data_IF_143132473250
#
_entry.id   IF_143132473250
#
_cell.length_a   1.000
_cell.length_b   1.000
_cell.length_c   1.000
_cell.angle_alpha   90.00
_cell.angle_beta   90.00
_cell.angle_gamma   90.00
#
_symmetry.space_group_name_H-M   'P 1'
#
loop_
_entity.id
_entity.type
_entity.pdbx_description
1 polymer ?
#
# COMPACT_ATOMS: atom_id res chain seq x y z
N UNK A 1 -0.29 14.33 6.14
CA UNK A 1 -1.86 13.90 5.82
C UNK A 1 -2.17 12.70 6.00
N UNK A 2 -3.38 12.21 6.85
CA UNK A 2 -3.93 11.04 6.86
C UNK A 2 -3.99 10.65 5.98
N UNK A 3 -4.14 9.19 5.32
CA UNK A 3 -4.65 8.60 4.13
C UNK A 3 -6.27 8.56 4.13
N UNK A 4 -6.61 8.85 3.14
CA UNK A 4 -8.35 9.71 3.03
C UNK A 4 -8.50 8.38 2.46
N UNK A 5 -9.44 7.57 2.92
CA UNK A 5 -10.06 6.43 3.02
C UNK A 5 -11.41 5.97 1.62
N UNK A 6 -11.78 7.53 1.60
CA UNK A 6 -12.77 7.95 0.16
C UNK A 6 -12.03 7.85 -0.65
N UNK A 7 -10.90 8.33 -0.97
CA UNK A 7 -9.46 8.14 -2.02
C UNK A 7 -9.33 6.98 -2.23
N UNK A 8 -9.43 6.21 -1.27
CA UNK A 8 -9.16 4.86 -1.51
C UNK A 8 -9.49 3.64 -2.09
N UNK A 9 -10.78 4.22 -1.66
CA UNK A 9 -12.75 3.37 -2.32
C UNK A 9 -12.51 3.43 -3.90
N UNK A 10 -12.87 4.95 -4.25
CA UNK A 10 -12.73 5.56 -5.47
C UNK A 10 -12.17 5.31 -6.49
N UNK A 11 -10.72 4.97 -5.87
CA UNK A 11 -9.29 4.67 -6.92
C UNK A 11 -9.27 3.36 -6.99
N UNK A 12 -9.91 2.22 -6.06
CA UNK A 12 -9.33 1.09 -5.72
C UNK A 12 -10.95 -0.17 -5.74
N UNK A 13 -11.95 0.82 -5.11
CA UNK A 13 -13.33 -0.03 -5.14
C UNK A 13 -13.57 -1.12 -6.03
N UNK A 14 -13.26 -0.86 -7.30
CA UNK A 14 -14.00 -1.50 -8.98
C UNK A 14 -12.78 -2.47 -8.79
N UNK A 15 -11.85 -2.54 -8.57
CA UNK A 15 -10.75 -2.91 -9.05
C UNK A 15 -9.71 -2.43 -9.67
N UNK A 16 -8.82 -2.50 -9.99
CA UNK A 16 -7.92 -2.26 -10.95
C UNK A 16 -6.22 -2.86 -11.02
N UNK A 17 -5.26 -2.13 -11.66
CA UNK A 17 -3.73 -2.21 -11.91
C UNK A 17 -2.85 -1.56 -12.10
N UNK A 18 -1.77 -1.85 -10.29
CA UNK A 18 -1.04 -0.10 -10.50
C UNK A 18 0.11 -1.14 -10.86
N UNK A 19 1.55 0.24 -11.57
CA UNK A 19 2.66 -0.14 -11.43
C UNK A 19 3.22 -1.03 -10.15
N UNK A 20 4.22 -1.65 -10.23
CA UNK A 20 5.12 -2.25 -8.92
C UNK A 20 6.11 -1.57 -8.66
N UNK A 21 6.69 -0.91 -7.54
CA UNK A 21 7.54 0.13 -7.13
C UNK A 21 9.28 0.04 -8.08
N UNK A 22 9.43 -0.94 -8.17
CA UNK A 22 10.53 -1.61 -9.43
C UNK A 22 10.29 -1.03 -10.66
N UNK A 23 8.96 -0.95 -10.93
CA UNK A 23 8.78 -0.73 -12.33
C UNK A 23 8.41 -2.14 -13.30
N UNK A 24 8.02 -1.81 -14.45
CA UNK A 24 8.02 -3.21 -15.78
C UNK A 24 6.77 -4.21 -15.04
N UNK A 25 6.64 -4.32 -14.08
CA UNK A 25 5.29 -5.30 -13.74
C UNK A 25 4.16 -4.40 -12.99
N UNK A 26 2.86 -5.01 -13.16
CA UNK A 26 1.73 -4.53 -12.24
C UNK A 26 1.37 -5.69 -11.00
N UNK A 27 0.75 -4.96 -10.07
CA UNK A 27 -0.13 -5.68 -8.97
C UNK A 27 -0.96 -5.38 -9.40
N UNK A 28 -1.84 -6.61 -9.68
CA UNK A 28 -3.80 -6.68 -9.23
C UNK A 28 -4.50 -6.16 -7.87
N UNK A 29 -5.10 -4.90 -8.13
CA UNK A 29 -6.34 -4.92 -7.07
C UNK A 29 -7.47 -5.70 -7.44
N UNK A 30 -8.32 -6.37 -6.60
CA UNK A 30 -9.16 -6.74 -7.03
C UNK A 30 -10.37 -6.02 -6.56
N UNK A 31 -10.38 -5.37 -5.56
CA UNK A 31 -11.06 -4.13 -4.82
C UNK A 31 -10.63 -3.66 -3.40
N UNK A 32 -11.53 -2.66 -3.22
CA UNK A 32 -10.76 -2.07 -1.50
C UNK A 32 -12.69 -1.77 -0.68
N UNK A 33 -12.36 -1.94 0.87
CA UNK A 33 -13.17 -1.95 1.44
C UNK A 33 -13.26 -1.39 2.82
N UNK A 34 -14.22 -1.26 4.00
CA UNK A 34 -13.34 -1.08 5.23
C UNK A 34 -12.52 -2.01 5.98
N UNK A 35 -12.07 -3.37 5.27
CA UNK A 35 -11.55 -4.16 5.63
C UNK A 35 -10.06 -3.96 5.18
N UNK A 36 -9.62 -2.91 3.75
CA UNK A 36 -8.38 -2.88 3.08
C UNK A 36 -8.69 -3.42 2.11
N UNK A 37 -7.43 -3.28 1.20
CA UNK A 37 -7.10 -3.14 -0.44
C UNK A 37 -6.62 -4.83 -0.60
N UNK A 38 -7.70 -5.29 -1.34
CA UNK A 38 -7.34 -6.79 -1.70
C UNK A 38 -6.59 -6.29 -2.99
N UNK A 39 -5.63 -7.47 -2.89
CA UNK A 39 -4.74 -7.56 -4.11
C UNK A 39 -4.59 -9.33 -4.48
N UNK A 40 -4.08 -9.54 -5.40
CA UNK A 40 -4.21 -10.97 -6.12
C UNK A 40 -3.19 -10.70 -7.10
N UNK A 41 -2.51 -12.12 -7.31
CA UNK A 41 -1.64 -12.31 -8.17
C UNK A 41 -1.99 -14.17 -9.17
N UNK A 42 -1.28 -14.67 -9.89
CA UNK A 42 -1.46 -15.53 -10.68
C UNK A 42 -2.11 -17.01 -9.28
N UNK A 43 -1.08 -16.90 -8.11
CA UNK A 43 -0.89 -18.14 -7.10
C UNK A 43 -1.40 -17.81 -6.06
N UNK A 44 -2.14 -16.67 -5.52
CA UNK A 44 -2.56 -16.02 -4.48
C UNK A 44 -3.03 -15.07 -4.10
N UNK A 45 -4.40 -14.63 -3.19
CA UNK A 45 -4.67 -13.24 -3.03
C UNK A 45 -4.35 -13.03 -1.51
N UNK A 46 -4.54 -11.56 -1.36
CA UNK A 46 -4.11 -11.02 0.20
C UNK A 46 -5.10 -10.32 0.44
N UNK A 47 -5.49 -9.32 1.74
CA UNK A 47 -5.89 -8.29 1.93
C UNK A 47 -4.32 -7.19 2.77
N UNK A 48 -4.51 -5.92 2.20
CA UNK A 48 -3.69 -4.70 2.52
C UNK A 48 -4.58 -4.24 4.06
N UNK A 49 -4.30 -4.68 5.00
CA UNK A 49 -5.47 -3.95 6.17
C UNK A 49 -5.13 -2.55 6.33
N UNK A 50 -6.45 -2.21 6.40
CA UNK A 50 -6.44 -0.65 6.62
C UNK A 50 -6.05 0.14 7.59
N UNK A 51 -5.72 -0.56 8.93
CA UNK A 51 -4.99 0.39 9.76
C UNK A 51 -3.56 -0.13 10.16
N UNK A 52 -2.65 -1.18 8.57
CA UNK A 52 -1.41 -1.04 8.58
C UNK A 52 -1.46 0.34 7.24
N UNK A 53 -1.88 0.39 6.40
CA UNK A 53 -2.41 1.57 5.29
C UNK A 53 -2.08 2.84 6.01
N UNK A 54 -3.01 2.99 7.11
CA UNK A 54 -3.06 4.09 7.56
C UNK A 54 -2.16 4.49 8.62
N UNK A 55 -1.36 3.26 9.56
CA UNK A 55 -0.36 3.58 10.26
C UNK A 55 0.78 3.96 9.36
N UNK A 56 1.25 3.30 8.19
CA UNK A 56 2.31 3.50 7.90
C UNK A 56 2.63 4.68 7.07
N UNK A 57 1.30 5.27 6.51
CA UNK A 57 0.84 7.08 5.93
C UNK A 57 1.12 8.21 7.13
N UNK A 58 0.66 7.37 8.67
CA UNK A 58 0.89 8.56 9.18
C UNK A 58 2.71 8.59 9.74
N UNK A 59 3.26 7.28 10.35
CA UNK A 59 4.92 7.40 9.87
C UNK A 59 6.05 7.93 9.11
N UNK A 60 4.92 8.21 7.75
CA UNK A 60 5.74 8.57 6.52
C UNK A 60 5.71 10.48 6.53
N UNK A 61 4.26 10.36 6.79
CA UNK A 61 4.36 11.90 7.08
C UNK A 61 4.77 12.74 8.21
N UNK A 62 4.60 12.10 9.13
CA UNK A 62 5.34 12.79 10.85
C UNK A 62 7.21 12.63 10.59
N UNK A 63 7.80 12.12 9.16
CA UNK A 63 8.99 11.92 8.88
C UNK A 63 10.13 10.84 10.05
N UNK A 64 8.78 9.45 10.58
CA UNK A 64 9.15 8.90 10.99
C UNK A 64 9.54 7.31 10.58
N UNK A 65 9.40 7.04 9.35
CA UNK A 65 9.31 6.25 8.11
C UNK A 65 10.02 7.09 6.92
N UNK A 66 10.66 6.74 6.09
CA UNK A 66 11.24 6.96 4.71
C UNK A 66 9.95 7.10 3.79
N UNK A 67 9.99 8.18 3.27
CA UNK A 67 9.07 8.22 1.46
C UNK A 67 9.70 7.41 0.56
N UNK A 68 11.10 7.04 0.41
CA UNK A 68 11.77 6.11 -0.51
C UNK A 68 10.88 4.80 -0.57
N UNK A 69 10.40 4.30 -1.44
CA UNK A 69 9.55 3.12 -2.14
C UNK A 69 10.98 1.62 -1.89
N UNK A 70 12.19 1.95 -1.93
CA UNK A 70 12.82 0.95 -2.38
C UNK A 70 13.38 0.66 -1.09
N UNK A 71 13.40 1.66 0.04
CA UNK A 71 13.68 1.15 1.58
C UNK A 71 12.58 1.35 2.82
N UNK A 72 11.51 1.58 2.56
CA UNK A 72 10.46 1.25 3.09
C UNK A 72 9.92 0.13 3.56
N UNK A 73 10.33 -0.88 2.80
CA UNK A 73 9.79 -2.24 2.86
C UNK A 73 10.22 -3.02 4.14
N UNK A 74 11.94 -2.68 4.49
CA UNK A 74 12.22 -3.01 5.88
C UNK A 74 11.63 -2.00 7.38
N UNK A 75 11.32 -0.90 7.08
CA UNK A 75 10.95 0.00 7.86
C UNK A 75 9.27 -0.24 8.25
N UNK A 76 8.75 -0.83 7.42
CA UNK A 76 7.13 -1.26 7.33
C UNK A 76 7.25 -2.08 8.27
N UNK A 77 7.65 -3.47 7.90
CA UNK A 77 8.05 -4.65 8.94
C UNK A 77 8.47 -4.43 10.36
N UNK A 78 9.99 -3.51 10.54
CA UNK A 78 9.16 -3.56 12.10
C UNK A 78 8.61 -2.34 12.47
N UNK A 79 7.86 -1.54 12.17
CA UNK A 79 7.10 -0.61 12.48
C UNK A 79 5.72 -0.67 12.58
N UNK A 80 5.39 -1.26 11.51
CA UNK A 80 3.79 -1.10 11.06
C UNK A 80 3.29 -3.01 11.29
N UNK A 81 3.65 -3.95 9.76
CA UNK A 81 3.17 -5.02 10.53
C UNK A 81 4.29 -6.12 9.22
N UNK A 82 4.88 -7.02 10.01
CA UNK A 82 5.83 -7.53 9.08
C UNK A 82 5.15 -9.23 8.22
N UNK A 83 4.03 -8.13 6.98
CA UNK A 83 3.42 -8.77 6.02
C UNK A 83 2.83 -7.87 5.13
N UNK A 84 3.36 -8.73 3.85
CA UNK A 84 3.22 -8.10 2.77
C UNK A 84 3.52 -6.09 2.12
N UNK A 85 4.86 -6.29 3.18
CA UNK A 85 5.72 -4.88 2.90
C UNK A 85 5.93 -4.32 1.59
N UNK A 86 6.50 -5.00 0.56
CA UNK A 86 6.26 -4.41 -0.88
C UNK A 86 5.07 -4.21 -2.07
N UNK A 87 4.11 -4.89 -1.45
CA UNK A 87 2.98 -4.51 -1.59
C UNK A 87 2.10 -3.23 -1.06
N UNK A 88 2.50 -2.92 0.31
CA UNK A 88 2.03 -1.92 0.57
C UNK A 88 2.44 -0.61 -0.25
N UNK A 89 4.00 -0.81 -0.04
CA UNK A 89 4.89 -0.03 -0.76
C UNK A 89 4.38 -0.17 -2.41
N UNK A 90 4.06 -0.58 -3.18
CA UNK A 90 2.93 -0.01 -4.11
C UNK A 90 2.20 0.31 -4.29
N UNK A 91 1.19 0.39 -3.36
CA UNK A 91 -0.62 1.19 -3.24
C UNK A 91 0.28 2.50 -2.31
N UNK A 92 1.16 2.54 -1.86
CA UNK A 92 1.16 4.15 -1.23
C UNK A 92 2.14 4.79 -2.58
N UNK A 93 3.28 4.25 -2.89
CA UNK A 93 3.50 5.12 -4.34
C UNK A 93 2.74 5.34 -5.04
N UNK A 94 1.36 4.36 -5.50
CA UNK A 94 0.49 4.69 -6.60
C UNK A 94 -0.12 5.88 -5.81
N UNK A 95 -0.36 5.62 -4.84
CA UNK A 95 -1.47 6.82 -3.98
C UNK A 95 -0.24 8.51 -3.73
N UNK A 96 0.85 7.79 -4.10
CA UNK A 96 1.77 9.97 -3.64
C UNK A 96 2.08 9.65 -2.46
N UNK A 97 2.37 8.88 -1.93
CA UNK A 97 3.20 9.03 -0.36
C UNK A 97 4.43 8.93 -0.52
N UNK A 98 4.63 7.87 -1.21
CA UNK A 98 6.11 7.29 -1.50
C UNK A 98 6.63 7.99 -3.19
N UNK A 99 8.06 7.79 -2.97
CA UNK A 99 8.99 8.10 -4.00
C UNK A 99 9.59 7.07 -5.24
#
# INVERSE_FOLDING_TARGET
>A
MPLDWDVVLDRYGAGTRIPTVAGGKTLEIVGADDAGVHIRTALWSDTLARPHLEKAVELVESNQMTRHAGLFVEEYRAMVADVRGTSAAHVLKDLGFLE
#
